data_IF_672659465212
#
_entry.id   IF_672659465212
#
_cell.length_a   1.000
_cell.length_b   1.000
_cell.length_c   1.000
_cell.angle_alpha   90.00
_cell.angle_beta   90.00
_cell.angle_gamma   90.00
#
_symmetry.space_group_name_H-M   'P 1'
#
loop_
_entity.id
_entity.type
_entity.pdbx_description
1 polymer ?
#
# COMPACT_ATOMS: atom_id res chain seq x y z
N UNK A 1 -16.00 -37.59 -9.38
CA UNK A 1 -15.52 -36.70 -9.83
C UNK A 1 -14.58 -35.64 -9.13
N UNK A 2 -13.25 -35.48 -9.34
CA UNK A 2 -12.08 -34.96 -8.41
C UNK A 2 -11.21 -33.93 -9.24
N UNK A 3 -11.69 -33.54 -10.34
CA UNK A 3 -10.69 -32.86 -11.48
C UNK A 3 -10.50 -31.41 -10.77
N UNK A 4 -11.97 -31.10 -10.91
CA UNK A 4 -12.63 -29.44 -10.32
C UNK A 4 -11.69 -28.72 -9.41
N UNK A 5 -11.24 -29.14 -8.55
CA UNK A 5 -10.27 -28.44 -7.27
C UNK A 5 -9.01 -27.89 -7.42
N UNK A 6 -8.37 -29.01 -7.91
CA UNK A 6 -6.73 -29.10 -8.48
C UNK A 6 -6.79 -27.90 -9.19
N UNK A 7 -7.81 -27.85 -10.68
CA UNK A 7 -7.20 -26.79 -11.04
C UNK A 7 -7.52 -25.56 -10.83
N UNK A 8 -8.22 -25.39 -10.55
CA UNK A 8 -8.68 -24.37 -9.51
C UNK A 8 -7.54 -23.98 -8.08
N UNK A 9 -7.03 -24.62 -7.29
CA UNK A 9 -5.77 -24.54 -6.56
C UNK A 9 -4.25 -24.33 -7.44
N UNK A 10 -4.26 -24.61 -8.64
CA UNK A 10 -3.09 -24.39 -9.38
C UNK A 10 -3.24 -22.73 -9.66
N UNK A 11 -4.34 -22.26 -9.89
CA UNK A 11 -4.78 -20.97 -10.51
C UNK A 11 -4.51 -19.95 -9.27
N UNK A 12 -4.75 -20.43 -8.01
CA UNK A 12 -4.65 -19.29 -6.77
C UNK A 12 -3.33 -19.73 -6.39
N UNK A 13 -2.49 -20.72 -6.73
CA UNK A 13 -0.83 -20.29 -6.26
C UNK A 13 -0.61 -19.88 -7.45
N UNK A 14 -0.77 -20.03 -8.60
CA UNK A 14 -0.13 -19.17 -9.72
C UNK A 14 -0.71 -17.58 -9.70
N UNK A 15 -1.65 -17.12 -9.33
CA UNK A 15 -1.78 -15.44 -8.86
C UNK A 15 -1.29 -15.67 -7.77
N UNK A 16 -0.94 -15.92 -6.66
CA UNK A 16 -0.03 -15.73 -5.33
C UNK A 16 0.93 -15.70 -5.71
N UNK A 17 1.76 -16.30 -6.34
CA UNK A 17 3.40 -16.62 -6.65
C UNK A 17 3.38 -15.00 -7.44
N UNK A 18 2.25 -14.70 -8.76
CA UNK A 18 2.58 -13.50 -9.38
C UNK A 18 2.08 -12.29 -8.65
N UNK A 19 1.35 -12.40 -7.45
CA UNK A 19 1.14 -11.01 -6.79
C UNK A 19 2.37 -11.15 -6.07
N UNK A 20 3.42 -12.06 -5.47
CA UNK A 20 4.31 -11.99 -4.44
C UNK A 20 5.28 -11.12 -5.34
N UNK A 21 5.56 -11.43 -7.09
CA UNK A 21 6.15 -10.79 -7.72
C UNK A 21 6.21 -9.92 -7.90
N UNK A 22 5.02 -9.11 -8.40
CA UNK A 22 4.56 -8.02 -8.12
C UNK A 22 5.04 -6.97 -7.01
N UNK A 23 4.81 -7.61 -5.99
CA UNK A 23 5.39 -6.81 -4.38
C UNK A 23 6.73 -6.87 -4.14
N UNK A 24 7.40 -7.94 -4.94
CA UNK A 24 9.06 -7.89 -5.41
C UNK A 24 9.40 -6.85 -5.69
N UNK A 25 8.60 -6.41 -7.47
CA UNK A 25 9.19 -5.77 -8.52
C UNK A 25 8.86 -3.97 -7.44
N UNK A 26 7.38 -4.02 -7.27
CA UNK A 26 7.37 -2.91 -6.24
C UNK A 26 8.00 -2.53 -5.26
N UNK A 27 8.78 -3.17 -4.42
CA UNK A 27 9.94 -2.94 -3.32
C UNK A 27 11.40 -2.42 -4.45
N UNK A 28 12.01 -3.41 -5.27
CA UNK A 28 12.62 -2.74 -6.45
C UNK A 28 12.63 -1.70 -6.55
N UNK A 29 11.14 -1.13 -6.81
CA UNK A 29 10.66 0.16 -7.42
C UNK A 29 10.94 1.84 -6.67
N UNK A 30 10.95 0.98 -4.51
CA UNK A 30 10.88 1.92 -3.94
C UNK A 30 12.54 1.98 -3.75
N UNK A 31 13.45 0.97 -3.56
CA UNK A 31 14.94 1.26 -3.81
C UNK A 31 15.57 1.57 -5.01
N UNK A 32 14.99 2.03 -5.96
CA UNK A 32 15.33 2.76 -7.30
C UNK A 32 14.92 4.01 -6.87
N UNK A 33 13.92 4.10 -6.73
CA UNK A 33 12.94 5.91 -6.09
C UNK A 33 13.95 6.22 -5.05
N UNK A 34 14.06 5.82 -4.00
CA UNK A 34 15.15 6.17 -3.21
C UNK A 34 16.45 6.18 -3.34
N UNK A 35 16.70 6.15 -4.43
CA UNK A 35 18.39 6.33 -5.26
C UNK A 35 19.30 5.47 -4.62
N UNK A 36 18.93 4.40 -3.63
CA UNK A 36 20.03 3.45 -3.14
C UNK A 36 20.24 2.73 -3.80
N UNK A 37 19.89 1.80 -4.85
CA UNK A 37 20.07 1.15 -5.92
C UNK A 37 19.70 1.19 -7.35
N UNK A 38 20.38 1.42 -8.12
CA UNK A 38 19.63 1.78 -9.80
C UNK A 38 19.21 0.10 -10.70
N UNK A 39 18.06 -0.30 -9.97
CA UNK A 39 17.46 -0.95 -10.55
C UNK A 39 17.12 -1.23 -11.96
N UNK A 40 16.51 -0.20 -11.68
CA UNK A 40 15.96 0.68 -13.41
C UNK A 40 16.53 1.99 -13.68
N UNK A 41 17.25 1.98 -14.14
CA UNK A 41 18.02 3.23 -14.72
C UNK A 41 17.04 4.27 -15.21
N UNK A 42 16.02 3.60 -15.96
CA UNK A 42 14.68 4.42 -16.54
C UNK A 42 14.07 4.92 -16.16
N UNK A 43 13.98 5.05 -14.23
CA UNK A 43 12.94 5.43 -13.26
C UNK A 43 14.35 7.12 -12.94
N UNK A 44 15.23 7.06 -13.34
CA UNK A 44 16.14 8.63 -12.86
C UNK A 44 16.07 9.29 -13.72
N UNK A 45 15.19 8.50 -15.72
CA UNK A 45 15.33 9.68 -16.51
C UNK A 45 13.57 10.67 -16.08
N UNK A 46 12.90 10.41 -14.98
CA UNK A 46 11.88 10.90 -14.69
C UNK A 46 11.90 11.79 -13.38
N UNK A 47 12.00 13.15 -13.96
CA UNK A 47 12.61 14.37 -13.30
C UNK A 47 12.22 14.79 -11.56
N UNK A 48 10.88 13.91 -11.66
CA UNK A 48 9.77 14.39 -10.80
C UNK A 48 9.62 13.05 -9.87
N UNK A 49 10.58 12.96 -8.42
CA UNK A 49 10.59 12.27 -7.35
C UNK A 49 9.30 11.56 -6.99
N UNK A 50 8.12 12.66 -6.91
CA UNK A 50 6.86 12.28 -6.64
C UNK A 50 6.51 11.10 -7.51
N UNK A 51 6.03 11.64 -9.00
CA UNK A 51 6.25 10.65 -10.21
C UNK A 51 6.40 8.82 -9.63
N UNK A 52 7.97 9.01 -9.56
CA UNK A 52 8.42 7.79 -9.24
C UNK A 52 7.83 7.36 -8.34
N UNK A 53 7.49 7.81 -6.87
CA UNK A 53 6.81 7.45 -5.60
C UNK A 53 5.35 6.51 -6.51
N UNK A 54 4.48 7.49 -7.36
CA UNK A 54 3.12 7.42 -7.80
C UNK A 54 3.28 6.02 -8.31
N UNK A 55 4.11 5.30 -9.06
CA UNK A 55 4.55 4.13 -9.97
C UNK A 55 4.78 3.09 -8.39
N UNK A 56 5.27 3.51 -7.88
CA UNK A 56 5.65 2.60 -6.82
C UNK A 56 4.15 1.84 -5.79
N UNK A 57 3.78 2.82 -5.41
CA UNK A 57 2.32 2.87 -5.01
C UNK A 57 1.20 1.95 -5.79
N UNK A 58 1.20 2.67 -6.77
CA UNK A 58 0.09 1.65 -7.52
C UNK A 58 0.51 0.45 -7.94
N UNK A 59 1.53 0.02 -8.42
CA UNK A 59 2.39 -1.56 -8.87
C UNK A 59 2.36 -1.86 -7.08
N UNK A 60 2.71 -1.68 -6.00
CA UNK A 60 2.22 -2.17 -4.78
C UNK A 60 0.72 -2.36 -4.63
N UNK A 61 0.15 -1.28 -5.04
CA UNK A 61 -0.73 -1.43 -4.17
C UNK A 61 -2.29 -2.72 -4.80
N UNK A 62 -1.95 -2.81 -6.44
CA UNK A 62 -2.27 -3.76 -7.52
C UNK A 62 -1.26 -5.26 -6.52
N UNK A 63 -0.40 -5.34 -6.54
CA UNK A 63 -0.13 -6.73 -5.76
C UNK A 63 -0.59 -6.75 -4.44
N UNK A 64 -0.55 -6.14 -3.58
CA UNK A 64 -0.87 -6.38 -2.09
C UNK A 64 -2.85 -7.04 -2.30
N UNK A 65 -3.46 -5.99 -3.40
CA UNK A 65 -4.79 -6.51 -3.40
C UNK A 65 -5.45 -7.17 -4.10
N UNK A 66 -3.86 -7.87 -4.71
CA UNK A 66 -4.23 -9.38 -5.22
C UNK A 66 -3.87 -10.62 -4.57
N UNK A 67 -3.10 -10.01 -4.06
CA UNK A 67 -2.37 -11.52 -3.03
C UNK A 67 -3.60 -11.35 -2.03
N UNK A 68 -4.30 -10.33 -1.35
CA UNK A 68 -4.86 -10.72 -0.18
C UNK A 68 -6.40 -11.02 -0.86
N UNK A 69 -7.13 -10.66 -2.06
CA UNK A 69 -8.16 -11.92 -2.66
C UNK A 69 -8.17 -12.70 -3.01
N UNK A 70 -7.11 -13.13 -3.05
CA UNK A 70 -6.12 -14.74 -3.55
C UNK A 70 -6.49 -15.81 -2.35
N UNK A 71 -5.38 -14.77 -0.93
CA UNK A 71 -5.33 -15.47 0.44
C UNK A 71 -7.03 -15.74 0.58
N UNK A 72 -7.63 -14.44 0.54
CA UNK A 72 -9.33 -14.96 1.01
C UNK A 72 -10.01 -16.20 0.30
N UNK A 73 -9.55 -16.73 -0.53
CA UNK A 73 -10.38 -18.01 -1.86
C UNK A 73 -9.44 -19.49 -0.68
N UNK A 74 -8.97 -19.04 -0.34
CA UNK A 74 -7.47 -20.77 0.05
C UNK A 74 -8.74 -20.93 1.46
N UNK A 75 -9.44 -22.62 0.82
CA UNK A 75 -9.86 -23.39 1.99
C UNK A 75 -9.53 -23.91 3.28
N UNK A 76 -7.88 -24.01 3.63
CA UNK A 76 -7.03 -23.78 4.09
C UNK A 76 -6.99 -23.06 5.41
N UNK A 77 -7.87 -22.92 6.36
CA UNK A 77 -7.98 -22.20 7.50
C UNK A 77 -6.36 -21.30 8.08
N UNK A 78 -5.51 -22.41 8.10
CA UNK A 78 -4.06 -22.17 9.16
C UNK A 78 -3.55 -21.40 8.05
N UNK A 79 -3.66 -21.71 6.73
CA UNK A 79 -2.68 -21.27 5.82
C UNK A 79 -3.34 -19.87 5.56
N UNK A 80 -4.75 -19.81 5.31
CA UNK A 80 -5.29 -17.94 5.13
C UNK A 80 -4.96 -17.17 5.98
N UNK A 81 -4.95 -17.87 7.40
CA UNK A 81 -4.98 -17.17 8.14
C UNK A 81 -3.13 -16.15 8.65
N UNK A 82 -2.37 -17.34 8.53
CA UNK A 82 -1.25 -17.10 8.34
C UNK A 82 -0.59 -16.19 6.67
N UNK A 83 -1.29 -16.22 5.73
CA UNK A 83 -1.05 -15.47 4.73
C UNK A 83 -1.79 -13.84 5.18
N UNK A 84 -3.13 -14.18 5.24
CA UNK A 84 -3.31 -12.75 5.85
C UNK A 84 -2.92 -12.22 7.07
N UNK A 85 -2.11 -12.15 7.84
CA UNK A 85 -1.78 -11.68 8.58
C UNK A 85 -0.60 -10.97 8.76
N UNK A 86 0.45 -11.99 7.52
CA UNK A 86 1.41 -11.33 6.68
C UNK A 86 1.58 -10.40 5.87
N UNK A 87 0.66 -10.49 5.19
CA UNK A 87 -0.31 -9.47 3.83
C UNK A 87 -0.23 -8.09 4.98
N UNK A 88 -0.97 -8.46 5.59
CA UNK A 88 -1.64 -7.34 6.83
C UNK A 88 -0.43 -6.76 7.28
N UNK A 89 0.35 -7.09 8.15
CA UNK A 89 1.59 -6.81 8.88
C UNK A 89 2.51 -6.13 7.81
N UNK A 90 2.95 -6.78 6.76
CA UNK A 90 3.49 -6.16 5.38
C UNK A 90 3.25 -4.67 5.04
N UNK A 91 1.71 -4.38 4.70
CA UNK A 91 0.76 -3.30 4.08
C UNK A 91 1.03 -2.32 5.28
N UNK A 92 0.89 -3.16 6.59
CA UNK A 92 1.01 -2.21 7.61
C UNK A 92 2.35 -1.29 7.78
N UNK A 93 3.60 -2.24 7.52
CA UNK A 93 4.47 -1.27 7.71
C UNK A 93 4.95 -0.62 6.89
N UNK A 94 4.83 -0.46 5.51
CA UNK A 94 4.70 0.23 4.12
C UNK A 94 3.79 1.55 4.45
N UNK A 95 3.17 1.36 4.93
CA UNK A 95 1.68 2.13 5.04
C UNK A 95 2.09 3.64 6.51
N UNK A 96 3.09 2.77 6.96
CA UNK A 96 3.54 3.75 8.34
C UNK A 96 4.59 5.24 7.70
N UNK A 97 5.25 4.80 7.09
CA UNK A 97 6.34 6.00 6.50
C UNK A 97 5.41 7.23 5.42
N UNK A 98 4.65 6.39 4.53
CA UNK A 98 3.53 7.13 4.28
C UNK A 98 2.81 7.95 4.36
N UNK A 99 2.07 7.65 5.49
CA UNK A 99 0.99 8.77 6.85
C UNK A 99 2.21 9.71 7.35
N UNK A 100 3.46 9.28 7.81
CA UNK A 100 4.32 9.76 8.32
C UNK A 100 4.78 10.89 7.14
N UNK A 101 5.20 10.75 6.10
CA UNK A 101 5.47 12.08 5.19
C UNK A 101 4.25 12.79 4.60
N UNK A 102 3.02 12.59 4.96
CA UNK A 102 1.79 13.14 4.45
C UNK A 102 1.68 14.79 5.46
N UNK A 103 1.66 13.57 6.91
CA UNK A 103 1.75 14.65 8.48
C UNK A 103 2.95 15.21 8.42
N UNK A 104 4.36 15.19 7.92
CA UNK A 104 5.92 16.35 7.91
C UNK A 104 5.17 17.48 6.95
N UNK A 105 4.67 17.21 5.99
CA UNK A 105 4.39 17.65 4.38
C UNK A 105 3.70 18.98 5.02
N UNK A 106 2.73 18.92 6.00
CA UNK A 106 1.84 20.51 6.41
C UNK A 106 2.87 21.07 6.93
N UNK A 107 3.87 21.22 8.37
CA UNK A 107 4.38 22.26 8.34
C UNK A 107 5.46 22.40 7.35
N UNK A 108 6.04 22.17 6.29
CA UNK A 108 6.95 22.00 5.30
C UNK A 108 6.14 22.80 4.63
N UNK A 109 5.28 22.69 3.80
CA UNK A 109 4.49 23.70 2.88
C UNK A 109 4.90 25.26 3.16
N UNK A 110 4.86 25.28 4.94
CA UNK A 110 5.74 26.60 5.16
C UNK A 110 6.94 26.71 5.70
N UNK A 111 7.75 26.07 5.05
CA UNK A 111 9.02 26.16 4.70
C UNK A 111 9.33 25.93 6.32
N UNK A 112 8.75 25.38 7.31
CA UNK A 112 9.12 25.10 8.79
C UNK A 112 9.29 23.21 8.74
N UNK A 113 10.87 23.40 8.52
CA UNK A 113 11.25 21.58 8.36
C UNK A 113 11.68 21.68 10.02
N UNK A 114 11.17 20.59 10.73
CA UNK A 114 11.84 19.87 12.03
C UNK A 114 12.79 19.07 11.33
N UNK A 115 13.96 19.00 12.74
CA UNK A 115 15.23 18.39 12.45
C UNK A 115 15.01 16.60 12.07
N UNK A 116 13.73 16.24 11.86
CA UNK A 116 13.73 15.02 11.29
C UNK A 116 13.33 15.10 9.81
N UNK A 117 12.20 16.13 9.48
CA UNK A 117 11.32 16.95 8.20
C UNK A 117 12.62 16.95 7.11
N UNK A 118 13.75 17.53 7.53
CA UNK A 118 15.00 18.02 6.99
C UNK A 118 15.11 17.04 6.20
N UNK A 119 15.83 16.20 6.55
CA UNK A 119 16.60 14.80 5.72
C UNK A 119 15.63 14.13 5.11
N UNK A 120 14.18 13.61 5.23
CA UNK A 120 13.34 12.38 5.10
C UNK A 120 12.18 13.35 4.14
N UNK A 121 11.52 14.24 4.27
CA UNK A 121 10.83 15.14 3.92
C UNK A 121 11.04 16.10 2.74
N UNK A 122 11.85 17.09 3.04
CA UNK A 122 12.76 18.45 2.25
C UNK A 122 12.73 18.11 0.74
N UNK A 123 12.98 16.80 0.20
CA UNK A 123 13.21 16.70 -1.38
C UNK A 123 11.60 16.28 -2.14
N UNK A 124 11.20 15.64 -1.00
CA UNK A 124 9.70 15.67 -1.58
C UNK A 124 8.76 16.49 -1.67
N UNK A 125 8.93 17.35 -0.46
CA UNK A 125 8.02 18.80 -0.35
C UNK A 125 8.28 19.65 -1.19
N UNK A 126 10.16 20.22 -1.87
CA UNK A 126 10.21 20.58 -2.75
C UNK A 126 10.05 20.62 -3.83
N UNK A 127 10.27 19.05 -4.19
CA UNK A 127 9.32 18.36 -5.43
C UNK A 127 7.96 18.93 -5.57
N UNK A 128 7.46 18.65 -4.36
CA UNK A 128 5.85 19.07 -4.09
C UNK A 128 5.32 20.08 -5.03
N UNK A 129 6.01 21.04 -4.26
CA UNK A 129 5.39 22.80 -4.19
C UNK A 129 6.21 22.80 -6.22
N UNK A 130 6.91 22.59 -6.76
CA UNK A 130 7.44 22.69 -7.84
C UNK A 130 6.22 22.32 -8.64
N UNK A 131 5.47 20.56 -8.18
CA UNK A 131 4.40 20.84 -9.24
C UNK A 131 3.30 20.85 -8.96
N UNK A 132 2.93 21.47 -7.40
CA UNK A 132 2.00 21.66 -7.31
C UNK A 132 1.63 23.39 -6.45
N UNK A 133 2.07 24.23 -7.44
CA UNK A 133 3.04 25.92 -6.84
C UNK A 133 1.73 26.32 -5.89
N UNK A 134 0.65 25.99 -5.57
CA UNK A 134 -0.79 26.71 -4.71
C UNK A 134 -0.36 25.84 -3.47
N UNK A 135 -0.28 26.62 -2.21
CA UNK A 135 -0.54 26.31 -0.95
C UNK A 135 -1.65 25.65 -0.38
N UNK A 136 -2.98 25.75 -1.26
CA UNK A 136 -4.35 25.22 -0.75
C UNK A 136 -4.66 24.29 -1.48
N UNK A 137 -3.62 24.07 -2.54
CA UNK A 137 -4.00 22.55 -3.47
C UNK A 137 -3.24 21.69 -2.88
N UNK A 138 -1.99 22.19 -2.51
CA UNK A 138 -0.83 21.55 -1.13
C UNK A 138 -1.42 20.91 0.00
N UNK A 139 -2.28 21.56 0.83
CA UNK A 139 -2.97 21.33 1.75
C UNK A 139 -4.10 20.37 1.82
N UNK A 140 -4.54 20.60 0.08
CA UNK A 140 -5.81 19.72 0.12
C UNK A 140 -5.41 18.00 -0.57
N UNK A 141 -4.14 17.88 -0.68
CA UNK A 141 -3.86 16.81 -1.24
C UNK A 141 -2.78 15.98 -0.13
N UNK A 142 -2.35 16.92 0.57
CA UNK A 142 -2.31 16.22 2.25
C UNK A 142 -2.87 15.65 2.49
N UNK A 143 -4.10 16.39 2.82
CA UNK A 143 -5.23 15.82 4.20
C UNK A 143 -5.66 14.92 3.34
N UNK A 144 -6.23 14.94 1.56
CA UNK A 144 -6.39 13.66 0.87
C UNK A 144 -5.46 12.43 1.35
N UNK A 145 -4.26 12.86 1.52
CA UNK A 145 -3.35 11.83 1.69
C UNK A 145 -3.09 11.18 2.61
N UNK A 146 -3.23 12.16 4.01
CA UNK A 146 -3.70 11.42 5.23
C UNK A 146 -4.74 10.92 5.56
N UNK A 147 -6.01 11.09 4.77
CA UNK A 147 -7.16 10.33 4.90
C UNK A 147 -6.90 8.97 4.08
N UNK A 148 -6.60 8.78 3.02
CA UNK A 148 -6.06 7.31 2.44
C UNK A 148 -5.06 6.58 3.21
N UNK A 149 -3.92 7.34 3.77
CA UNK A 149 -3.07 6.44 4.58
C UNK A 149 -3.81 5.89 5.43
N UNK A 150 -4.70 6.60 6.52
CA UNK A 150 -5.35 5.82 7.43
C UNK A 150 -6.25 5.02 7.26
N UNK A 151 -7.37 5.03 5.79
CA UNK A 151 -8.26 4.01 5.24
C UNK A 151 -7.46 2.95 4.37
N UNK A 152 -6.03 2.80 4.10
CA UNK A 152 -4.92 1.81 3.78
C UNK A 152 -4.40 0.97 4.94
N UNK A 153 -4.11 1.63 6.09
CA UNK A 153 -4.31 1.18 7.76
C UNK A 153 -5.27 0.69 8.38
N UNK A 154 -6.71 0.87 8.33
CA UNK A 154 -7.74 0.12 9.17
C UNK A 154 -8.11 -0.80 8.45
N UNK A 155 -8.60 -0.63 6.44
CA UNK A 155 -9.04 -1.82 5.83
C UNK A 155 -7.95 -3.09 5.80
N UNK A 156 -6.67 -2.95 5.49
CA UNK A 156 -6.28 -4.34 5.81
C UNK A 156 -6.14 -4.92 7.33
N UNK A 157 -6.11 -4.25 8.18
CA UNK A 157 -5.73 -4.73 10.14
C UNK A 157 -7.51 -4.88 10.07
N UNK A 158 -8.51 -4.31 9.51
CA UNK A 158 -9.75 -4.88 10.31
C UNK A 158 -10.53 -6.39 9.35
N UNK A 159 -9.48 -5.89 8.20
CA UNK A 159 -9.79 -7.41 7.19
C UNK A 159 -9.14 -8.84 7.84
N UNK A 160 -7.94 -8.27 8.24
CA UNK A 160 -7.19 -9.45 9.25
C UNK A 160 -7.53 -10.08 10.27
N UNK A 161 -8.62 -9.03 11.12
CA UNK A 161 -8.99 -9.47 12.65
C UNK A 161 -9.69 -10.25 11.96
N UNK A 162 -10.92 -9.81 11.11
CA UNK A 162 -11.92 -10.56 10.79
C UNK A 162 -11.96 -11.84 10.27
N UNK A 163 -10.90 -11.51 9.36
CA UNK A 163 -10.07 -13.30 8.60
C UNK A 163 -9.79 -14.11 9.85
N UNK A 164 -9.04 -13.92 11.06
CA UNK A 164 -8.38 -14.56 11.91
C UNK A 164 -9.77 -14.96 12.88
N UNK A 165 -10.72 -14.12 12.99
CA UNK A 165 -11.60 -14.62 13.79
C UNK A 165 -13.00 -15.61 13.16
N UNK A 166 -12.96 -15.41 11.72
CA UNK A 166 -14.12 -16.52 10.90
C UNK A 166 -14.97 -15.42 10.79
N UNK A 167 -14.89 -13.86 10.94
CA UNK A 167 -16.05 -13.16 10.38
C UNK A 167 -15.91 -12.43 9.41
N UNK A 168 -16.66 -12.00 8.87
CA UNK A 168 -17.11 -11.19 7.71
C UNK A 168 -17.44 -10.06 7.66
N UNK A 169 -16.77 -8.85 7.17
CA UNK A 169 -16.97 -7.56 7.08
C UNK A 169 -18.35 -7.39 5.86
N UNK A 170 -19.74 -7.00 6.24
CA UNK A 170 -20.77 -6.92 4.93
C UNK A 170 -20.87 -5.45 5.14
N UNK A 171 -20.44 -4.65 4.19
CA UNK A 171 -21.18 -3.16 3.54
C UNK A 171 -22.39 -3.39 2.65
N UNK A 172 -23.56 -3.36 3.33
CA UNK A 172 -24.79 -3.21 2.32
C UNK A 172 -25.10 -2.22 2.71
N UNK A 173 -26.39 -1.92 2.14
CA UNK A 173 -28.02 -0.15 2.04
C UNK A 173 -27.56 -0.04 3.55
N UNK A 174 -27.48 -0.67 4.25
CA UNK A 174 -28.11 -0.83 6.04
C UNK A 174 -26.88 -0.24 6.90
N UNK A 175 -25.60 -0.41 6.20
CA UNK A 175 -24.37 -0.01 6.62
C UNK A 175 -23.49 -1.18 7.20
N UNK A 176 -22.54 -0.87 8.23
CA UNK A 176 -21.68 -2.26 8.23
C UNK A 176 -22.08 -2.97 9.43
N UNK A 177 -22.12 -4.51 8.77
CA UNK A 177 -22.53 -5.53 9.51
C UNK A 177 -21.37 -6.42 9.47
N UNK A 178 -21.38 -7.12 10.90
CA UNK A 178 -20.29 -8.30 10.79
C UNK A 178 -20.92 -9.42 11.08
N UNK A 179 -20.79 -10.43 9.89
CA UNK A 179 -21.36 -11.76 9.86
C UNK A 179 -20.69 -12.96 10.23
N UNK A 180 -20.41 -14.42 10.90
CA UNK A 180 -19.84 -15.48 10.74
C UNK A 180 -19.67 -15.82 9.82
N UNK A 181 -18.33 -16.04 9.22
CA UNK A 181 -18.06 -16.85 7.68
C UNK A 181 -18.71 -18.52 7.78
#
# INVERSE_FOLDING_TARGET
MPAKSTKKLKVQIGLLAVAVVIIVFGLLFVLTAAEIVPVFPAFYKIGHIIVRYIIVIVTMSVGIMLFSNVAATIEDKKLRNALTIGITAFSTVLTLPLLYVFVALFPAASNLYGPVGEFMVKMVAVDFQAIFPKLGVQYLIYSLGIVMSIVFLAVPLLSGILTVKDKKLVIGKKGISIEAK
#
